data_IF_120492111447
#
_entry.id   IF_120492111447
#
_cell.length_a   1.000
_cell.length_b   1.000
_cell.length_c   1.000
_cell.angle_alpha   90.00
_cell.angle_beta   90.00
_cell.angle_gamma   90.00
#
_symmetry.space_group_name_H-M   'P 1'
#
loop_
_entity.id
_entity.type
_entity.pdbx_description
1 polymer ?
#
# COMPACT_ATOMS: atom_id res chain seq x y z
N UNK A 1 -1.08 1.88 25.71
CA UNK A 1 -1.32 2.08 27.56
C UNK A 1 -2.41 1.53 27.59
N UNK A 2 -3.54 1.88 27.13
CA UNK A 2 -5.28 1.43 27.46
C UNK A 2 -5.70 -0.11 27.71
N UNK A 3 -4.77 -1.00 26.58
CA UNK A 3 -5.39 -2.14 27.09
C UNK A 3 -4.25 -2.74 27.69
N UNK A 4 -3.16 -2.18 28.42
CA UNK A 4 -2.18 -2.42 29.41
C UNK A 4 -3.06 -2.41 30.96
N UNK A 5 -3.71 -1.14 30.95
CA UNK A 5 -4.33 -1.15 31.81
C UNK A 5 -6.15 -2.19 32.18
N UNK A 6 -6.71 -2.23 31.14
CA UNK A 6 -7.36 -3.03 31.49
C UNK A 6 -6.90 -4.78 31.24
N UNK A 7 -5.73 -5.37 31.29
CA UNK A 7 -5.27 -6.23 31.11
C UNK A 7 -4.84 -6.29 32.66
N UNK A 8 -4.08 -5.13 33.34
CA UNK A 8 -4.01 -5.57 34.62
C UNK A 8 -4.88 -5.33 35.37
N UNK A 9 -5.68 -4.29 35.07
CA UNK A 9 -7.04 -4.54 35.90
C UNK A 9 -7.91 -5.82 36.30
N UNK A 10 -8.26 -6.22 34.50
CA UNK A 10 -8.72 -7.45 34.63
C UNK A 10 -8.14 -8.81 35.20
N UNK A 11 -6.62 -8.65 35.41
CA UNK A 11 -6.08 -9.47 36.31
C UNK A 11 -6.26 -9.61 37.37
N UNK A 12 -5.92 -8.45 38.11
CA UNK A 12 -6.38 -8.10 39.42
C UNK A 12 -7.56 -8.22 40.37
N UNK A 13 -8.64 -8.27 39.09
CA UNK A 13 -9.80 -8.89 39.51
C UNK A 13 -10.27 -9.99 39.49
N UNK A 14 -9.51 -10.86 38.76
CA UNK A 14 -9.26 -12.41 38.55
C UNK A 14 -8.55 -13.00 39.82
N UNK A 15 -7.49 -12.41 39.96
CA UNK A 15 -6.88 -12.58 41.03
C UNK A 15 -7.46 -12.88 42.64
N UNK A 16 -8.36 -11.27 42.81
CA UNK A 16 -9.16 -11.12 43.80
C UNK A 16 -10.44 -12.25 43.98
N UNK A 17 -10.44 -12.71 42.77
CA UNK A 17 -11.94 -13.48 42.71
C UNK A 17 -11.14 -15.46 43.05
N UNK A 18 -10.31 -15.30 42.47
CA UNK A 18 -9.60 -16.98 43.14
C UNK A 18 -8.95 -16.86 44.33
N UNK A 19 -8.73 -15.83 44.81
CA UNK A 19 -8.01 -15.97 46.00
C UNK A 19 -9.73 -16.14 47.18
N UNK A 20 -10.61 -14.99 46.39
CA UNK A 20 -11.58 -15.80 47.49
C UNK A 20 -12.74 -17.32 47.34
N UNK A 21 -12.52 -17.59 46.67
CA UNK A 21 -13.04 -18.95 45.95
C UNK A 21 -11.57 -20.59 46.58
N UNK A 22 -10.76 -19.80 47.46
CA UNK A 22 -9.73 -20.95 47.44
C UNK A 22 -10.44 -21.22 48.89
N UNK A 23 -10.28 -23.16 49.59
CA UNK A 23 -10.50 -23.13 50.49
C UNK A 23 -10.24 -22.70 51.57
N UNK A 24 -11.31 -22.69 53.07
CA UNK A 24 -10.45 -21.88 54.09
C UNK A 24 -8.94 -22.71 54.68
N UNK A 25 -9.06 -23.86 54.63
CA UNK A 25 -7.67 -23.98 54.79
C UNK A 25 -6.28 -23.95 54.02
N UNK A 26 -6.37 -23.10 52.87
CA UNK A 26 -5.00 -22.55 52.46
C UNK A 26 -5.34 -21.26 52.92
N UNK A 27 -4.01 -20.74 53.47
CA UNK A 27 -3.74 -19.51 54.22
C UNK A 27 -3.58 -18.49 52.99
N UNK A 28 -3.98 -17.29 53.28
CA UNK A 28 -4.18 -16.54 51.87
C UNK A 28 -3.21 -16.12 51.87
N UNK A 29 -1.92 -16.12 52.08
CA UNK A 29 -0.29 -15.26 51.53
C UNK A 29 -0.14 -16.89 50.65
N UNK A 30 0.01 -17.85 50.55
CA UNK A 30 0.60 -18.93 50.10
C UNK A 30 -0.70 -19.10 48.50
N UNK A 31 -2.25 -18.69 49.01
CA UNK A 31 -3.54 -18.09 47.80
C UNK A 31 -2.57 -17.08 46.68
N UNK A 32 -2.02 -16.05 47.13
CA UNK A 32 -1.62 -15.09 46.84
C UNK A 32 -0.28 -15.63 45.94
N UNK A 33 0.47 -15.95 46.87
CA UNK A 33 1.49 -16.76 45.78
C UNK A 33 1.52 -17.67 44.61
N UNK A 34 0.76 -18.29 44.77
CA UNK A 34 -0.10 -19.23 43.90
C UNK A 34 -0.57 -18.82 42.66
N UNK A 35 -1.56 -17.65 42.46
CA UNK A 35 -1.90 -16.85 41.78
C UNK A 35 -0.95 -15.70 41.19
N UNK A 36 0.30 -15.34 41.69
CA UNK A 36 1.38 -14.73 40.89
C UNK A 36 2.58 -15.78 40.18
N UNK A 37 2.70 -17.31 40.86
CA UNK A 37 2.84 -17.77 40.27
C UNK A 37 2.23 -18.34 38.90
N UNK A 38 1.18 -18.65 38.84
CA UNK A 38 0.78 -18.95 37.66
C UNK A 38 0.02 -17.72 36.92
N UNK A 39 0.29 -15.99 37.44
CA UNK A 39 -0.06 -15.51 36.48
C UNK A 39 1.73 -15.49 35.60
N UNK A 40 2.23 -15.30 36.21
CA UNK A 40 4.05 -14.96 35.81
C UNK A 40 4.27 -16.14 34.35
N UNK A 41 3.41 -17.49 35.48
CA UNK A 41 3.69 -18.56 34.26
C UNK A 41 2.71 -18.60 32.90
N UNK A 42 1.38 -17.98 32.90
CA UNK A 42 0.68 -17.47 32.09
C UNK A 42 1.22 -16.93 30.93
N UNK A 43 2.37 -15.80 31.47
CA UNK A 43 2.70 -14.46 30.64
C UNK A 43 3.80 -15.41 29.84
N UNK A 44 4.68 -15.69 30.84
CA UNK A 44 5.85 -17.14 30.32
C UNK A 44 5.35 -17.77 29.07
N UNK A 45 4.39 -18.83 29.72
CA UNK A 45 3.80 -19.53 28.34
C UNK A 45 3.36 -18.55 26.86
N UNK A 46 2.23 -17.39 27.59
CA UNK A 46 2.10 -16.85 25.99
C UNK A 46 3.48 -16.10 25.07
N UNK A 47 4.56 -15.56 25.99
CA UNK A 47 5.75 -15.02 25.70
C UNK A 47 6.70 -16.69 24.57
N UNK A 48 6.87 -17.60 25.18
CA UNK A 48 7.43 -18.88 24.30
C UNK A 48 6.29 -19.40 23.55
N UNK A 49 5.50 -19.12 23.17
CA UNK A 49 4.71 -19.74 22.19
C UNK A 49 4.73 -18.47 21.37
N UNK A 50 4.43 -17.33 21.75
CA UNK A 50 4.02 -16.28 20.53
C UNK A 50 5.35 -15.93 20.04
N UNK A 51 6.77 -16.26 21.18
CA UNK A 51 7.75 -15.21 20.98
C UNK A 51 8.38 -15.86 19.25
N UNK A 52 8.80 -16.61 18.39
CA UNK A 52 8.97 -16.97 17.27
C UNK A 52 8.27 -16.12 16.20
N UNK A 53 7.08 -16.22 16.20
CA UNK A 53 6.81 -14.94 14.97
C UNK A 53 6.86 -13.62 15.68
N UNK A 54 6.49 -13.49 17.14
CA UNK A 54 6.94 -11.81 17.12
C UNK A 54 8.36 -11.12 16.97
N UNK A 55 9.29 -12.59 17.12
CA UNK A 55 10.52 -12.14 16.91
C UNK A 55 11.12 -11.48 15.71
N UNK A 56 11.09 -9.85 15.77
CA UNK A 56 11.63 -9.09 14.93
C UNK A 56 12.99 -8.80 15.00
N UNK A 57 13.81 -9.70 15.34
CA UNK A 57 15.41 -8.79 15.69
C UNK A 57 16.20 -9.42 14.36
N UNK A 58 15.85 -10.37 13.65
CA UNK A 58 16.53 -10.65 12.17
C UNK A 58 15.73 -10.87 10.95
N UNK A 59 15.10 -10.18 10.74
CA UNK A 59 13.80 -10.27 10.02
C UNK A 59 14.09 -9.23 9.10
N UNK A 60 14.97 -7.81 9.34
CA UNK A 60 14.72 -6.55 8.70
C UNK A 60 13.56 -5.46 8.91
N UNK A 61 13.54 -4.09 8.70
CA UNK A 61 12.72 -3.35 8.61
C UNK A 61 11.41 -3.16 7.51
N UNK A 62 10.90 -4.30 7.65
CA UNK A 62 9.95 -4.54 6.53
C UNK A 62 9.32 -3.46 6.31
N UNK A 63 8.64 -2.73 7.23
CA UNK A 63 7.65 -1.05 7.03
C UNK A 63 8.49 -0.23 7.14
N UNK A 64 9.56 -0.05 7.55
CA UNK A 64 10.84 1.11 6.88
C UNK A 64 11.40 1.17 5.67
N UNK A 65 11.56 0.05 5.13
CA UNK A 65 11.84 -0.45 3.87
C UNK A 65 10.67 0.03 2.71
N UNK A 66 9.70 -0.62 3.31
CA UNK A 66 8.88 0.06 2.52
C UNK A 66 8.18 1.12 2.62
N UNK A 67 8.26 1.98 3.45
CA UNK A 67 8.04 3.36 3.34
C UNK A 67 8.96 4.09 2.45
N UNK A 68 10.33 3.67 3.24
CA UNK A 68 11.23 3.99 2.20
C UNK A 68 11.15 4.12 0.56
N UNK A 69 10.84 3.05 0.16
CA UNK A 69 10.11 2.44 -0.84
C UNK A 69 9.21 3.59 -1.65
N UNK A 70 8.68 3.93 -1.33
CA UNK A 70 7.51 4.81 -1.66
C UNK A 70 7.95 6.19 -1.43
N UNK A 71 9.07 6.62 -0.78
CA UNK A 71 9.49 7.83 -0.75
C UNK A 71 10.56 8.17 -1.64
N UNK A 72 11.24 6.91 -2.08
CA UNK A 72 12.38 7.66 -2.73
C UNK A 72 12.38 7.26 -4.02
N UNK A 73 11.12 6.73 -5.02
CA UNK A 73 10.58 7.13 -6.01
C UNK A 73 10.12 8.21 -6.30
N UNK A 74 9.61 9.41 -5.31
CA UNK A 74 9.08 10.34 -5.31
C UNK A 74 10.20 11.38 -5.38
N UNK A 75 10.15 12.49 -6.82
CA UNK A 75 10.47 13.55 -6.96
C UNK A 75 10.56 14.79 -5.64
N UNK A 76 11.49 15.49 -5.91
CA UNK A 76 11.55 16.67 -4.87
C UNK A 76 10.67 17.62 -4.98
N UNK A 77 9.86 17.89 -4.02
CA UNK A 77 8.84 18.53 -3.52
C UNK A 77 7.81 18.59 -4.26
N UNK A 78 7.70 17.48 -4.10
CA UNK A 78 5.77 16.53 -4.73
C UNK A 78 4.77 15.89 -3.67
N UNK A 79 3.60 16.31 -3.83
CA UNK A 79 2.54 15.49 -2.71
C UNK A 79 2.35 14.08 -3.02
N UNK A 80 2.54 13.28 -1.84
CA UNK A 80 1.84 11.97 -1.33
C UNK A 80 0.53 11.93 -0.79
N UNK A 81 -0.38 11.42 -1.44
CA UNK A 81 -1.75 11.23 -1.19
C UNK A 81 -2.21 10.12 -0.82
N UNK A 82 -2.17 10.11 0.37
CA UNK A 82 -2.37 8.29 1.25
C UNK A 82 -3.64 7.99 1.54
N UNK A 83 -4.31 6.98 0.97
CA UNK A 83 -5.64 6.44 0.85
C UNK A 83 -5.95 5.64 2.27
N UNK A 84 -4.99 4.89 2.35
CA UNK A 84 -4.60 3.60 3.58
C UNK A 84 -3.77 3.97 4.22
N UNK A 85 -4.25 3.21 5.47
CA UNK A 85 -3.26 3.32 6.46
C UNK A 85 -2.10 2.87 6.77
N UNK A 86 -1.69 1.62 6.11
CA UNK A 86 -0.36 1.78 5.87
C UNK A 86 0.40 2.36 5.44
N UNK A 87 -0.06 3.46 4.19
CA UNK A 87 0.60 4.12 3.27
C UNK A 87 0.67 5.48 4.10
N UNK A 88 -0.33 5.75 4.93
CA UNK A 88 0.20 7.07 5.81
C UNK A 88 1.38 6.61 6.87
N UNK A 89 0.27 5.82 7.85
CA UNK A 89 1.66 5.51 9.09
C UNK A 89 2.92 5.03 8.74
N UNK A 90 3.21 4.68 7.62
CA UNK A 90 4.85 4.01 7.40
C UNK A 90 5.49 5.12 6.87
N UNK A 91 4.88 6.01 5.98
CA UNK A 91 5.85 7.16 5.61
C UNK A 91 5.73 8.35 6.53
N UNK A 92 4.47 8.58 7.00
CA UNK A 92 4.92 9.36 8.76
C UNK A 92 5.47 9.15 9.27
N UNK A 93 5.65 8.04 10.31
CA UNK A 93 6.72 7.43 10.79
C UNK A 93 7.62 8.25 10.73
N UNK A 94 8.06 7.72 9.36
CA UNK A 94 9.94 8.10 8.75
C UNK A 94 9.97 9.51 8.35
N UNK A 95 9.03 10.28 8.01
CA UNK A 95 9.04 11.97 8.10
C UNK A 95 8.98 12.72 9.77
N UNK A 96 8.18 12.15 10.32
CA UNK A 96 7.96 12.50 11.70
C UNK A 96 8.70 12.36 12.83
N UNK A 97 9.37 10.93 12.66
CA UNK A 97 10.20 10.33 13.45
C UNK A 97 11.62 10.50 13.09
N UNK A 98 12.06 10.07 12.00
CA UNK A 98 13.52 10.10 11.48
C UNK A 98 13.44 11.28 10.70
N UNK A 99 12.94 12.20 10.26
CA UNK A 99 13.06 13.25 9.28
C UNK A 99 13.29 12.81 8.04
N UNK A 100 12.68 12.09 7.17
CA UNK A 100 13.08 11.33 6.03
C UNK A 100 12.15 12.11 5.15
N UNK A 101 13.15 12.11 3.50
CA UNK A 101 12.34 13.25 2.59
C UNK A 101 11.15 14.81 3.18
N UNK A 102 11.71 15.46 4.38
CA UNK A 102 10.61 16.45 4.95
C UNK A 102 10.35 17.49 3.50
N UNK A 103 10.78 16.98 2.27
CA UNK A 103 10.53 18.17 0.85
C UNK A 103 9.50 17.18 0.43
N UNK A 104 8.62 16.50 0.49
CA UNK A 104 8.05 15.95 0.49
C UNK A 104 6.47 16.02 0.75
N UNK A 105 5.57 16.71 0.65
CA UNK A 105 4.23 17.05 1.23
C UNK A 105 3.64 15.77 1.32
N UNK A 106 3.18 15.04 2.70
CA UNK A 106 2.01 14.17 2.67
C UNK A 106 1.02 13.99 3.76
N UNK A 107 0.02 13.69 2.53
CA UNK A 107 -1.26 14.08 2.63
C UNK A 107 -2.67 12.69 3.26
N UNK A 108 -3.18 12.44 4.09
CA UNK A 108 -4.09 11.67 4.66
C UNK A 108 -5.39 12.35 3.92
N UNK A 109 -5.42 11.79 2.71
CA UNK A 109 -6.61 11.96 1.87
C UNK A 109 -7.74 10.99 2.18
N UNK A 110 -7.78 10.04 2.92
CA UNK A 110 -8.65 8.96 3.58
C UNK A 110 -9.35 9.65 4.97
N UNK A 111 -8.79 10.91 4.96
CA UNK A 111 -9.52 11.41 6.59
C UNK A 111 -9.86 12.59 6.22
N UNK A 112 -9.63 13.36 5.01
CA UNK A 112 -9.72 14.96 4.31
C UNK A 112 -11.26 14.84 4.42
N UNK A 113 -11.87 14.39 4.11
CA UNK A 113 -13.74 14.02 4.14
C UNK A 113 -14.20 14.71 5.37
N UNK A 114 -13.34 14.74 6.60
CA UNK A 114 -13.83 14.82 7.52
C UNK A 114 -14.02 16.45 8.24
N UNK A 115 -14.54 17.53 8.80
CA UNK A 115 -15.09 18.38 8.94
C UNK A 115 -13.69 19.04 10.44
N UNK A 116 -13.09 18.06 11.29
CA UNK A 116 -12.27 18.30 11.36
C UNK A 116 -10.89 18.42 10.94
N UNK A 117 -10.54 17.51 9.47
CA UNK A 117 -9.17 17.71 8.97
C UNK A 117 -9.08 18.64 8.26
N UNK A 118 -10.06 20.19 8.02
CA UNK A 118 -9.79 21.85 7.67
C UNK A 118 -8.68 22.33 8.66
N UNK A 119 -8.78 21.83 10.36
CA UNK A 119 -8.06 22.45 11.25
C UNK A 119 -6.34 22.38 11.12
N UNK A 120 -6.04 21.75 9.74
CA UNK A 120 -4.56 21.20 9.73
C UNK A 120 -4.13 21.66 8.50
N UNK A 121 -4.99 22.40 7.34
CA UNK A 121 -4.59 23.14 6.17
C UNK A 121 -3.63 23.60 6.34
N UNK A 122 -3.60 25.00 7.16
CA UNK A 122 -2.79 25.78 7.91
C UNK A 122 -1.13 24.69 7.79
N UNK A 123 -0.80 23.73 8.17
CA UNK A 123 -0.04 22.67 8.17
C UNK A 123 0.47 22.36 6.96
N UNK A 124 -0.03 22.92 5.80
CA UNK A 124 0.31 22.43 4.19
C UNK A 124 0.39 23.92 3.06
N UNK A 125 1.29 24.71 3.28
CA UNK A 125 1.73 25.80 2.90
C UNK A 125 2.02 25.34 1.47
N UNK A 126 0.91 26.21 0.51
CA UNK A 126 1.34 25.91 -1.09
C UNK A 126 0.02 24.62 -1.64
N UNK A 127 -0.89 24.11 -0.62
CA UNK A 127 -1.68 22.75 -1.14
C UNK A 127 -2.82 23.95 -0.55
N UNK A 128 -3.66 23.82 -2.19
CA UNK A 128 -5.10 24.58 -2.00
C UNK A 128 -6.02 23.62 -1.99
N UNK A 129 -6.78 23.52 -0.82
CA UNK A 129 -7.90 22.26 -0.40
C UNK A 129 -9.20 23.00 -1.11
N UNK A 130 -10.08 21.78 -1.31
CA UNK A 130 -11.45 22.54 -1.68
C UNK A 130 -12.43 22.42 -0.55
N UNK A 131 -13.65 23.56 -0.83
CA UNK A 131 -14.34 23.23 0.11
C UNK A 131 -14.80 21.83 0.02
N UNK A 132 -15.63 21.43 1.07
CA UNK A 132 -16.44 20.37 1.51
C UNK A 132 -17.75 20.10 1.21
N UNK A 133 -18.03 19.41 0.27
CA UNK A 133 -19.56 19.22 0.22
C UNK A 133 -20.33 18.72 0.37
N UNK A 134 -22.28 18.34 0.54
CA UNK A 134 -22.84 17.65 1.10
C UNK A 134 -22.33 16.18 0.29
N UNK A 135 -22.17 15.38 1.08
CA UNK A 135 -22.23 13.52 0.82
C UNK A 135 -20.86 13.54 0.38
N UNK A 136 -20.08 14.07 0.88
CA UNK A 136 -18.06 13.86 1.02
C UNK A 136 -18.32 12.39 1.88
N UNK A 137 -17.41 11.54 1.56
CA UNK A 137 -17.22 9.95 2.13
C UNK A 137 -15.80 9.57 2.02
N UNK A 138 -15.74 8.93 2.78
CA UNK A 138 -14.14 8.03 3.07
C UNK A 138 -14.09 7.04 2.21
N UNK A 139 -15.16 6.43 1.84
CA UNK A 139 -15.60 5.32 0.98
C UNK A 139 -15.33 5.56 -0.52
N UNK A 140 -13.78 4.43 -0.67
CA UNK A 140 -13.25 4.09 -1.83
C UNK A 140 -14.63 4.41 -3.13
N UNK A 141 -14.12 4.54 -3.89
CA UNK A 141 -15.53 4.50 -4.96
C UNK A 141 -17.09 5.21 -4.70
N UNK A 142 -16.72 5.69 -3.75
CA UNK A 142 -17.99 6.61 -3.66
C UNK A 142 -18.50 7.99 -4.10
N UNK A 143 -19.47 8.47 -5.40
CA UNK A 143 -19.37 9.56 -5.46
C UNK A 143 -18.58 10.57 -5.02
N UNK A 144 -19.23 10.55 -3.24
CA UNK A 144 -18.61 11.91 -2.51
C UNK A 144 -16.99 12.05 -2.62
N UNK A 145 -16.89 10.38 -1.88
CA UNK A 145 -14.93 10.69 -2.43
C UNK A 145 -14.77 10.86 -3.71
N UNK A 146 -15.21 10.48 -4.90
CA UNK A 146 -14.41 10.82 -5.76
C UNK A 146 -14.68 12.43 -6.37
N UNK A 147 -15.67 12.82 -6.19
CA UNK A 147 -15.73 14.33 -6.37
C UNK A 147 -14.98 14.94 -5.33
N UNK A 148 -14.51 14.78 -4.46
CA UNK A 148 -13.75 15.48 -3.41
C UNK A 148 -12.00 15.40 -4.04
N UNK A 149 -12.09 14.13 -4.87
CA UNK A 149 -10.25 13.34 -5.36
C UNK A 149 -10.39 14.81 -6.58
N UNK A 150 -11.47 14.33 -7.33
CA UNK A 150 -11.13 15.30 -8.58
C UNK A 150 -10.80 16.44 -8.06
N UNK A 151 -12.11 17.58 -7.58
CA UNK A 151 -11.67 18.67 -7.15
C UNK A 151 -10.27 18.71 -6.47
N UNK A 152 -9.40 18.33 -5.16
CA UNK A 152 -8.52 18.24 -4.88
C UNK A 152 -7.29 18.45 -5.85
N UNK A 153 -7.30 17.15 -6.42
CA UNK A 153 -6.34 17.48 -7.59
C UNK A 153 -6.22 18.15 -9.06
N UNK A 154 -7.66 18.95 -9.27
CA UNK A 154 -7.49 19.86 -10.31
C UNK A 154 -6.86 21.10 -9.33
N UNK A 155 -7.38 21.17 -8.68
CA UNK A 155 -6.63 22.73 -8.02
C UNK A 155 -5.25 22.67 -7.91
N UNK A 156 -4.43 21.36 -7.82
CA UNK A 156 -3.11 21.17 -7.41
C UNK A 156 -2.13 20.77 -8.65
N UNK A 157 -3.08 19.87 -9.14
CA UNK A 157 -1.68 19.11 -10.32
C UNK A 157 -1.29 19.75 -11.78
N UNK A 158 -1.65 21.05 -11.19
CA UNK A 158 -0.97 22.41 -12.32
C UNK A 158 0.26 22.95 -12.29
N UNK A 159 0.39 22.50 -10.58
CA UNK A 159 1.47 23.52 -10.22
C UNK A 159 2.41 22.51 -9.11
N UNK A 160 1.81 21.14 -9.01
CA UNK A 160 2.48 20.53 -8.41
C UNK A 160 2.97 18.86 -8.88
N UNK A 161 3.48 18.05 -8.70
CA UNK A 161 3.48 16.72 -9.27
C UNK A 161 2.96 15.93 -7.82
N UNK A 162 1.86 14.92 -8.33
CA UNK A 162 1.14 14.18 -7.17
C UNK A 162 1.34 12.94 -7.61
N UNK A 163 1.10 12.32 -6.65
CA UNK A 163 1.41 10.91 -6.25
C UNK A 163 0.25 10.56 -5.49
N UNK A 164 -0.49 9.32 -5.70
CA UNK A 164 -1.41 9.21 -5.08
C UNK A 164 -1.73 7.10 -4.57
N UNK A 165 -1.66 6.73 -3.39
CA UNK A 165 -2.15 5.34 -2.93
C UNK A 165 -2.73 4.33 -4.26
N UNK A 166 -2.13 3.26 -4.45
CA UNK A 166 -2.42 2.62 -5.65
C UNK A 166 -3.80 2.23 -5.42
N UNK A 167 -4.17 2.11 -3.94
CA UNK A 167 -5.84 1.55 -3.55
C UNK A 167 -6.74 2.70 -3.28
N UNK A 168 -6.37 3.90 -3.69
CA UNK A 168 -7.38 4.87 -3.81
C UNK A 168 -8.36 4.97 -4.68
N UNK A 169 -7.41 4.39 -6.19
CA UNK A 169 -7.83 4.49 -7.78
C UNK A 169 -9.08 3.21 -7.42
N UNK A 170 -10.43 3.29 -8.24
CA UNK A 170 -10.86 2.04 -8.09
C UNK A 170 -10.47 2.18 -9.99
N UNK A 171 -9.88 0.12 -9.87
CA UNK A 171 -8.90 -0.05 -10.89
C UNK A 171 -10.52 -0.17 -11.92
N UNK A 172 -11.76 -0.74 -11.95
CA UNK A 172 -12.81 -0.63 -12.88
C UNK A 172 -13.35 0.56 -13.28
N UNK A 173 -12.60 1.76 -12.45
CA UNK A 173 -13.35 2.95 -12.99
C UNK A 173 -12.45 3.48 -14.26
N UNK A 174 -11.12 2.85 -14.09
CA UNK A 174 -9.90 3.50 -15.05
C UNK A 174 -10.74 3.27 -16.84
N UNK A 175 -10.53 4.48 -17.09
CA UNK A 175 -10.89 4.89 -18.63
C UNK A 175 -9.55 4.38 -19.47
N UNK A 176 -9.88 4.63 -20.98
CA UNK A 176 -8.68 4.83 -21.92
C UNK A 176 -7.53 5.18 -21.48
N UNK A 177 -6.40 4.64 -21.60
CA UNK A 177 -4.82 5.67 -21.04
C UNK A 177 -4.94 6.10 -19.85
N UNK A 178 -5.77 5.48 -18.81
CA UNK A 178 -5.51 5.58 -17.38
C UNK A 178 -6.40 6.76 -16.96
N UNK A 179 -7.36 7.55 -17.85
CA UNK A 179 -8.28 8.23 -17.76
C UNK A 179 -9.33 7.84 -16.34
N UNK A 180 -9.07 9.15 -15.47
CA UNK A 180 -9.51 8.80 -14.01
C UNK A 180 -10.26 10.01 -13.27
N UNK A 181 -11.51 10.38 -13.03
CA UNK A 181 -12.58 11.41 -13.01
C UNK A 181 -11.86 12.77 -13.85
N UNK A 182 -11.45 12.98 -14.72
CA UNK A 182 -11.14 14.51 -15.06
C UNK A 182 -9.61 14.66 -15.15
N UNK A 183 -8.84 13.49 -14.91
CA UNK A 183 -7.05 13.44 -14.90
C UNK A 183 -6.97 12.45 -15.31
N UNK A 184 -5.48 12.00 -15.31
CA UNK A 184 -4.78 10.97 -16.22
C UNK A 184 -3.98 9.98 -14.63
N UNK A 185 -4.20 8.92 -14.62
CA UNK A 185 -2.82 8.38 -13.97
C UNK A 185 -1.93 7.00 -14.92
N UNK A 186 -1.08 6.95 -14.70
CA UNK A 186 0.26 5.70 -14.77
C UNK A 186 0.98 5.32 -13.94
N UNK A 187 0.70 3.91 -13.83
CA UNK A 187 1.36 3.29 -12.98
C UNK A 187 2.69 3.96 -12.32
N UNK A 188 3.19 3.80 -11.08
CA UNK A 188 4.74 4.84 -10.85
C UNK A 188 5.05 3.29 -9.56
N UNK A 189 5.48 2.22 -9.82
CA UNK A 189 5.65 1.36 -8.56
C UNK A 189 4.43 1.17 -7.81
N UNK A 190 4.41 1.05 -6.39
CA UNK A 190 3.52 0.96 -6.13
C UNK A 190 2.67 1.70 -5.33
N UNK A 191 2.16 3.36 -6.13
CA UNK A 191 1.60 4.53 -6.33
C UNK A 191 1.41 4.08 -8.09
N UNK A 192 0.28 5.53 -8.32
CA UNK A 192 0.24 5.95 -9.10
C UNK A 192 0.34 7.97 -9.19
N UNK A 193 0.84 7.67 -10.14
CA UNK A 193 1.22 9.26 -10.73
C UNK A 193 0.41 9.93 -11.58
N UNK A 194 0.18 11.24 -10.73
CA UNK A 194 -1.24 12.08 -11.56
C UNK A 194 -0.44 12.73 -12.65
N UNK A 195 -1.52 13.05 -13.91
CA UNK A 195 -0.95 13.82 -15.04
C UNK A 195 -2.02 14.16 -15.33
N UNK A 196 -1.58 15.86 -15.39
CA UNK A 196 -2.58 16.49 -16.76
C UNK A 196 -2.55 15.93 -17.95
N UNK A 197 -3.27 15.79 -19.06
CA UNK A 197 -3.48 15.42 -20.09
C UNK A 197 -2.77 15.36 -21.49
N UNK A 198 -2.03 17.29 -21.34
CA UNK A 198 -0.68 17.50 -22.16
C UNK A 198 0.48 16.74 -21.94
N UNK A 199 0.59 16.66 -20.34
CA UNK A 199 2.01 16.08 -19.91
C UNK A 199 2.12 14.64 -19.45
N UNK A 200 0.89 13.79 -20.21
CA UNK A 200 1.14 12.41 -20.28
C UNK A 200 2.65 11.90 -20.71
N UNK A 201 3.44 11.41 -20.28
CA UNK A 201 4.49 10.28 -20.43
C UNK A 201 4.30 9.92 -21.88
N UNK A 202 5.05 9.89 -22.73
CA UNK A 202 5.38 8.62 -23.90
C UNK A 202 5.44 7.56 -23.06
N UNK A 203 4.59 6.76 -23.55
CA UNK A 203 5.27 5.31 -23.46
C UNK A 203 6.74 4.64 -22.89
N UNK A 204 7.60 4.60 -23.87
CA UNK A 204 8.99 4.52 -23.98
C UNK A 204 9.55 5.52 -22.47
N UNK A 205 9.29 6.65 -22.68
CA UNK A 205 9.87 7.15 -21.21
C UNK A 205 9.09 7.00 -20.18
N UNK A 206 7.79 6.31 -19.70
CA UNK A 206 7.77 5.60 -19.15
C UNK A 206 7.81 4.40 -18.37
N UNK A 207 8.07 3.54 -19.21
CA UNK A 207 8.83 2.16 -19.10
C UNK A 207 10.08 2.15 -18.66
N UNK A 208 10.84 3.29 -18.97
CA UNK A 208 12.36 3.17 -18.72
C UNK A 208 12.37 3.61 -17.48
N UNK A 209 11.28 4.77 -17.02
CA UNK A 209 11.13 5.16 -15.17
C UNK A 209 10.77 4.20 -14.40
N UNK A 210 9.65 3.20 -14.68
CA UNK A 210 8.95 2.05 -14.64
C UNK A 210 9.82 0.98 -14.07
N UNK A 211 11.00 0.74 -15.35
CA UNK A 211 12.17 -0.29 -15.06
C UNK A 211 13.05 0.04 -14.20
N UNK A 212 13.53 1.44 -13.90
CA UNK A 212 14.47 1.93 -12.87
C UNK A 212 14.14 1.67 -11.66
N UNK A 213 12.82 2.21 -11.48
CA UNK A 213 11.99 1.74 -9.94
C UNK A 213 11.91 0.76 -9.55
N UNK A 214 11.57 -0.29 -10.73
CA UNK A 214 11.22 -1.32 -10.10
C UNK A 214 12.44 -2.59 -9.50
N UNK A 215 13.70 -1.93 -10.65
CA UNK A 215 15.39 -2.28 -10.18
C UNK A 215 15.67 -1.68 -8.52
N UNK A 216 15.02 -0.47 -8.35
CA UNK A 216 15.24 0.01 -7.29
C UNK A 216 14.62 -0.83 -5.51
N UNK A 217 13.62 -1.38 -6.12
CA UNK A 217 12.66 -1.91 -5.25
C UNK A 217 13.54 -3.16 -4.98
N UNK A 218 14.04 -4.07 -6.28
CA UNK A 218 14.76 -5.35 -5.93
C UNK A 218 16.24 -5.02 -5.06
N UNK A 219 16.24 -3.79 -4.46
CA UNK A 219 17.74 -3.45 -4.14
C UNK A 219 17.17 -3.05 -2.46
N UNK A 220 16.42 -2.11 -2.53
CA UNK A 220 16.00 -1.55 -1.04
C UNK A 220 14.70 -1.95 -0.27
N UNK A 221 13.83 -2.67 -0.93
CA UNK A 221 12.32 -3.82 -0.66
C UNK A 221 12.90 -4.87 -0.44
N UNK A 222 12.85 -5.25 1.10
CA UNK A 222 13.15 -6.54 1.62
C UNK A 222 11.62 -7.09 1.28
N UNK A 223 11.76 -7.55 0.31
CA UNK A 223 9.61 -8.26 0.48
C UNK A 223 9.65 -9.30 1.28
N UNK A 224 8.95 -8.92 2.07
CA UNK A 224 8.12 -9.68 2.90
C UNK A 224 8.03 -11.11 2.90
N UNK A 225 9.20 -12.21 3.81
CA UNK A 225 9.06 -13.44 3.72
C UNK A 225 7.56 -14.36 3.90
N UNK A 226 6.57 -14.85 3.03
CA UNK A 226 5.40 -15.37 3.58
C UNK A 226 5.25 -16.12 4.13
N UNK A 227 5.71 -17.02 4.77
CA UNK A 227 6.26 -18.02 6.19
C UNK A 227 6.15 -16.95 7.16
N UNK A 228 6.91 -16.13 7.42
CA UNK A 228 7.02 -15.60 7.99
C UNK A 228 5.90 -14.52 8.63
N UNK A 229 5.41 -13.82 7.25
CA UNK A 229 4.76 -12.72 7.84
C UNK A 229 3.15 -13.61 6.83
N UNK A 230 2.16 -13.95 7.94
CA UNK A 230 1.15 -14.35 7.64
C UNK A 230 0.21 -13.60 6.78
N UNK A 231 -0.87 -14.01 6.71
CA UNK A 231 -2.08 -12.99 6.16
C UNK A 231 -2.48 -12.39 7.26
N UNK A 232 -3.01 -10.67 6.88
CA UNK A 232 -3.39 -10.04 8.26
C UNK A 232 -2.38 -9.07 8.88
N UNK A 233 -0.94 -9.57 8.82
CA UNK A 233 -0.06 -8.93 9.17
C UNK A 233 0.19 -7.51 7.95
N UNK A 234 1.13 -6.15 8.76
CA UNK A 234 1.15 -5.01 7.64
C UNK A 234 2.18 -5.66 6.42
N UNK A 235 3.20 -6.49 6.95
CA UNK A 235 4.07 -7.01 5.64
C UNK A 235 3.50 -7.77 4.95
N UNK A 236 2.42 -8.70 5.15
CA UNK A 236 2.03 -9.18 3.95
C UNK A 236 0.77 -7.52 3.21
N UNK A 237 0.46 -7.26 3.76
CA UNK A 237 0.13 -6.04 2.97
C UNK A 237 0.73 -5.22 2.42
N UNK A 238 2.07 -4.48 2.47
CA UNK A 238 3.00 -4.00 2.33
C UNK A 238 3.31 -5.13 0.78
N UNK A 239 3.63 -6.03 0.81
CA UNK A 239 4.07 -7.03 -0.25
C UNK A 239 2.94 -7.29 -1.16
N UNK A 240 1.55 -7.50 -0.57
CA UNK A 240 0.32 -7.27 -1.82
C UNK A 240 0.49 -6.07 -2.69
N UNK A 241 0.64 -4.80 -1.79
CA UNK A 241 1.22 -3.63 -2.60
C UNK A 241 1.89 -3.46 -3.55
N UNK A 242 2.97 -4.12 -3.49
CA UNK A 242 4.14 -4.35 -4.11
C UNK A 242 3.48 -5.37 -5.77
N UNK A 243 2.78 -6.27 -5.50
CA UNK A 243 2.61 -7.12 -6.43
C UNK A 243 1.13 -6.62 -7.30
N UNK A 244 0.63 -5.29 -6.45
CA UNK A 244 -0.29 -5.33 -7.31
C UNK A 244 -0.17 -3.78 -8.32
N UNK A 245 0.90 -3.43 -7.46
CA UNK A 245 2.12 -2.34 -8.49
C UNK A 245 2.97 -2.63 -9.67
N UNK A 246 3.52 -4.14 -9.54
CA UNK A 246 3.83 -4.78 -10.49
C UNK A 246 3.12 -5.16 -11.37
N UNK A 247 2.15 -5.88 -11.32
CA UNK A 247 0.46 -6.06 -11.98
C UNK A 247 -0.18 -4.91 -12.91
N UNK A 248 -0.05 -3.54 -12.43
CA UNK A 248 -0.47 -2.43 -12.51
C UNK A 248 0.31 -2.00 -13.97
N UNK A 249 1.56 -2.57 -13.80
CA UNK A 249 2.69 -2.28 -14.59
C UNK A 249 2.36 -2.81 -15.64
N UNK A 250 2.49 -4.53 -15.64
CA UNK A 250 1.97 -5.23 -17.04
C UNK A 250 1.08 -4.75 -17.70
N UNK A 251 -0.20 -4.75 -16.71
CA UNK A 251 -1.41 -4.02 -17.66
C UNK A 251 -1.23 -2.75 -18.43
N UNK A 252 -0.42 -1.93 -17.77
CA UNK A 252 -0.24 -0.47 -18.66
C UNK A 252 0.83 -0.91 -20.19
N UNK A 253 1.54 -1.56 -20.05
CA UNK A 253 2.20 -2.15 -20.75
C UNK A 253 1.73 -3.31 -22.00
N UNK A 254 0.66 -3.84 -21.30
CA UNK A 254 -0.27 -5.06 -22.03
C UNK A 254 -1.01 -3.81 -22.60
N UNK A 255 -1.67 -3.69 -22.49
CA UNK A 255 -2.59 -2.41 -22.83
C UNK A 255 -1.95 -1.44 -24.29
N UNK A 256 -0.92 -0.85 -24.17
CA UNK A 256 0.02 -0.65 -25.14
C UNK A 256 0.47 -1.26 -25.89
N UNK A 257 0.66 -2.61 -25.88
CA UNK A 257 0.96 -3.26 -26.84
C UNK A 257 0.06 -3.61 -27.78
N UNK A 258 -1.03 -3.98 -27.29
CA UNK A 258 -2.30 -4.44 -27.67
C UNK A 258 -2.77 -3.50 -29.07
N UNK A 259 -2.93 -2.07 -28.15
CA UNK A 259 -3.53 -0.76 -28.97
C UNK A 259 -2.39 -0.66 -29.97
N UNK A 260 -1.32 -0.13 -29.83
CA UNK A 260 -0.11 -0.70 -30.79
C UNK A 260 -0.20 -1.70 -32.53
N UNK A 261 -0.70 -2.97 -31.96
CA UNK A 261 -0.79 -4.05 -33.00
C UNK A 261 -2.08 -3.50 -33.15
N UNK A 262 -3.37 -3.54 -33.00
CA UNK A 262 -4.10 -3.07 -33.73
C UNK A 262 -4.18 -1.96 -34.84
N UNK A 263 -3.56 -0.92 -34.30
CA UNK A 263 -3.20 -0.22 -35.65
C UNK A 263 -2.41 -0.71 -36.44
N UNK A 264 -1.17 -0.67 -36.61
CA UNK A 264 -0.45 -1.51 -37.50
C UNK A 264 -0.66 -2.28 -38.51
N UNK A 265 -1.75 -2.44 -39.21
CA UNK A 265 -1.56 -3.44 -40.49
C UNK A 265 -1.05 -3.70 -41.49
N UNK A 266 -0.45 -2.51 -41.50
CA UNK A 266 0.54 -2.44 -42.99
C UNK A 266 1.78 -1.64 -42.75
N UNK A 267 2.31 -1.01 -41.71
CA UNK A 267 3.74 -0.71 -41.80
C UNK A 267 4.38 -0.81 -40.24
N UNK A 268 4.78 -1.99 -40.23
CA UNK A 268 5.55 -2.72 -39.73
C UNK A 268 7.24 -2.68 -39.74
N UNK A 269 7.27 -1.41 -38.40
CA UNK A 269 9.17 -1.68 -38.42
C UNK A 269 9.94 -3.02 -38.26
N UNK A 270 10.75 -3.15 -38.32
CA UNK A 270 11.85 -4.23 -37.97
C UNK A 270 11.77 -3.63 -35.78
N UNK A 271 12.24 -2.46 -35.68
CA UNK A 271 12.14 -2.15 -34.39
C UNK A 271 11.11 -2.04 -33.52
N UNK A 272 9.62 -1.75 -34.39
CA UNK A 272 8.11 -1.83 -33.79
C UNK A 272 8.42 -3.49 -33.20
N UNK A 273 8.69 -4.53 -34.08
CA UNK A 273 8.67 -5.77 -33.87
C UNK A 273 9.01 -6.50 -32.49
N UNK A 274 10.72 -6.01 -33.16
CA UNK A 274 11.79 -5.93 -31.34
C UNK A 274 11.23 -5.62 -29.88
N UNK A 275 10.66 -4.18 -30.27
CA UNK A 275 9.94 -3.81 -29.30
C UNK A 275 8.92 -4.29 -28.80
N UNK A 276 7.82 -5.06 -29.52
CA UNK A 276 6.58 -5.48 -29.33
C UNK A 276 6.85 -7.29 -28.79
N UNK A 277 7.81 -7.67 -28.84
CA UNK A 277 8.63 -9.31 -28.77
C UNK A 277 8.80 -8.95 -27.21
N UNK A 278 10.33 -7.71 -26.87
CA UNK A 278 11.17 -7.63 -25.73
C UNK A 278 9.87 -7.45 -24.75
N UNK A 279 8.93 -6.29 -25.19
CA UNK A 279 7.37 -5.90 -24.55
C UNK A 279 6.19 -6.93 -23.42
N UNK A 280 6.21 -7.97 -24.79
CA UNK A 280 5.41 -9.40 -24.14
C UNK A 280 6.67 -10.12 -23.56
N UNK A 281 7.61 -10.25 -23.85
CA UNK A 281 8.77 -11.02 -23.04
C UNK A 281 8.60 -10.32 -21.31
N UNK A 282 8.74 -9.09 -21.06
CA UNK A 282 8.46 -8.50 -19.81
C UNK A 282 7.26 -8.66 -19.21
N UNK A 283 6.84 -8.40 -20.04
CA UNK A 283 5.21 -8.74 -19.08
C UNK A 283 4.91 -10.28 -19.03
N UNK A 284 5.09 -11.11 -19.66
CA UNK A 284 4.99 -12.66 -19.58
C UNK A 284 5.87 -12.69 -18.06
N UNK A 285 7.05 -12.13 -17.88
CA UNK A 285 8.01 -12.49 -17.02
C UNK A 285 7.13 -12.03 -15.41
N UNK A 286 6.47 -11.07 -15.35
CA UNK A 286 5.86 -9.97 -14.63
C UNK A 286 4.56 -10.82 -13.74
N UNK A 287 3.84 -11.48 -14.84
CA UNK A 287 2.87 -11.78 -14.62
C UNK A 287 2.75 -13.28 -14.54
N UNK A 288 3.72 -13.96 -14.82
CA UNK A 288 3.87 -15.52 -14.49
C UNK A 288 4.70 -15.32 -12.96
N UNK A 289 5.97 -14.64 -12.44
CA UNK A 289 5.83 -14.03 -11.45
C UNK A 289 4.39 -13.99 -10.41
N UNK A 290 3.52 -12.96 -11.03
CA UNK A 290 2.41 -13.11 -9.44
C UNK A 290 1.78 -14.31 -9.67
N UNK A 291 1.44 -14.80 -10.73
CA UNK A 291 0.82 -15.83 -11.13
C UNK A 291 1.33 -17.33 -10.25
N UNK A 292 2.82 -17.34 -10.21
CA UNK A 292 3.21 -18.58 -9.22
C UNK A 292 4.13 -17.76 -7.93
N UNK A 293 3.89 -17.28 -7.62
CA UNK A 293 4.65 -16.28 -6.08
C UNK A 293 3.48 -15.54 -5.25
N UNK A 294 2.91 -15.04 -5.90
CA UNK A 294 1.94 -13.99 -4.99
C UNK A 294 0.20 -14.77 -5.18
N UNK A 295 -0.22 -15.46 -6.20
CA UNK A 295 -1.52 -15.66 -6.22
C UNK A 295 -1.42 -17.20 -5.17
N UNK A 296 -0.48 -17.85 -4.91
CA UNK A 296 -1.17 -19.12 -4.12
C UNK A 296 -0.99 -19.05 -2.85
N UNK A 297 -0.92 -17.71 -2.27
CA UNK A 297 -0.69 -16.97 -0.65
C UNK A 297 -1.90 -15.40 -0.68
N UNK A 298 -2.29 -15.83 -1.98
CA UNK A 298 -3.38 -14.68 -2.10
C UNK A 298 -3.08 -13.03 -1.89
N UNK A 299 -1.73 -12.99 -2.21
CA UNK A 299 -0.82 -11.51 -2.03
C UNK A 299 -0.95 -10.94 -3.17
N UNK A 300 -2.04 -10.47 -3.60
CA UNK A 300 -2.77 -9.50 -4.71
C UNK A 300 -4.55 -9.27 -4.78
N UNK A 301 -4.50 -8.25 -5.07
CA UNK A 301 -6.06 -7.85 -5.17
C UNK A 301 -6.82 -8.49 -5.85
N UNK A 302 -6.38 -8.64 -7.34
CA UNK A 302 -6.97 -8.94 -8.31
C UNK A 302 -7.36 -10.33 -8.38
N UNK A 303 -8.54 -10.57 -8.92
CA UNK A 303 -9.22 -11.90 -9.04
C UNK A 303 -8.12 -13.11 -9.80
N UNK A 304 -8.20 -14.43 -9.38
CA UNK A 304 -7.31 -15.29 -10.32
C UNK A 304 -7.78 -15.02 -11.76
N UNK A 305 -9.10 -15.10 -11.88
CA UNK A 305 -9.63 -14.93 -13.51
C UNK A 305 -8.67 -13.84 -14.46
N UNK A 306 -8.99 -13.06 -13.80
CA UNK A 306 -8.30 -11.75 -14.08
C UNK A 306 -6.65 -11.69 -15.14
N UNK A 307 -5.85 -12.63 -14.01
CA UNK A 307 -4.80 -12.60 -13.60
C UNK A 307 -4.97 -13.11 -14.78
N UNK A 308 -4.96 -14.61 -14.76
CA UNK A 308 -4.86 -15.76 -15.63
C UNK A 308 -5.23 -15.40 -17.71
N UNK A 309 -6.44 -14.70 -17.18
CA UNK A 309 -6.79 -14.22 -18.51
C UNK A 309 -5.93 -13.03 -18.88
N UNK A 310 -5.00 -12.40 -18.62
CA UNK A 310 -4.44 -11.50 -18.89
C UNK A 310 -3.00 -12.23 -19.41
N UNK A 311 -2.57 -13.21 -18.51
CA UNK A 311 -1.09 -14.04 -18.71
C UNK A 311 -1.55 -14.46 -20.46
N UNK A 312 -2.92 -15.15 -20.59
CA UNK A 312 -3.25 -15.66 -21.74
C UNK A 312 -3.25 -14.88 -22.60
N UNK A 313 -3.77 -14.08 -22.63
CA UNK A 313 -3.58 -12.98 -23.69
C UNK A 313 -1.89 -12.65 -24.41
N UNK A 314 -0.99 -12.63 -23.00
CA UNK A 314 -0.12 -12.25 -23.58
C UNK A 314 0.93 -13.60 -24.22
N UNK A 315 0.38 -14.97 -24.65
CA UNK A 315 0.45 -16.31 -24.92
C UNK A 315 0.03 -16.06 -26.39
N UNK A 316 -0.74 -15.89 -26.84
CA UNK A 316 -2.03 -15.82 -27.68
C UNK A 316 -1.89 -14.48 -28.69
N UNK A 317 -0.72 -13.65 -28.19
CA UNK A 317 -0.44 -12.33 -29.40
C UNK A 317 1.33 -12.30 -29.44
#
# INVERSE_FOLDING_TARGET
MVIAMFLGIGLARMQGNVIRGLPSFIPTSMGRFLVIGSSVALVGLQISTHFRQSNHSKSGVVMSSYGNALLDTLPPHSVLLSYTDINWNSVRYLQECEHKRPDVTHLNFQLMPYSWFSRQHDLYPGITFPQLIQGVSTERGSKGFEQLMRRFVMQNMYAINMYLDLHAVNESALGKDGYYNGFYVTPHGMLWKIHEQKKMPTYAKWNKESKTLFQMYNQSFALAHSAKYPHGSWEYVARKIYFDGLYQKALHSLQYWIDRTAKKGKDVTYDDLDGYMFGLRDIVKALNGIYHVALPVQCVTYPRKDIVKNLALTYVR
#
